data_IF_692473088536
#
_entry.id   IF_692473088536
#
_cell.length_a   1.000
_cell.length_b   1.000
_cell.length_c   1.000
_cell.angle_alpha   90.00
_cell.angle_beta   90.00
_cell.angle_gamma   90.00
#
_symmetry.space_group_name_H-M   'P 1'
#
loop_
_entity.id
_entity.type
_entity.pdbx_description
1 polymer ?
#
# COMPACT_ATOMS: atom_id res chain seq x y z
N UNK A 1 14.13 -6.04 -28.36
CA UNK A 1 13.80 -5.70 -27.79
C UNK A 1 12.06 -6.11 -27.90
N UNK A 2 11.76 -7.34 -27.07
CA UNK A 2 10.23 -8.03 -27.39
C UNK A 2 9.21 -6.76 -27.57
N UNK A 3 8.34 -7.06 -28.14
CA UNK A 3 7.24 -6.40 -28.21
C UNK A 3 6.28 -6.63 -26.09
N UNK A 4 6.41 -7.47 -26.18
CA UNK A 4 5.64 -7.60 -24.69
C UNK A 4 6.93 -6.59 -23.60
N UNK A 5 7.95 -7.17 -23.46
CA UNK A 5 9.09 -6.56 -22.45
C UNK A 5 8.72 -5.18 -22.49
N UNK A 6 8.53 -4.41 -23.90
CA UNK A 6 8.22 -2.74 -23.73
C UNK A 6 6.66 -2.18 -23.21
N UNK A 7 5.68 -3.37 -23.36
CA UNK A 7 4.19 -2.97 -22.68
C UNK A 7 4.34 -2.96 -21.43
N UNK A 8 5.46 -3.81 -20.78
CA UNK A 8 5.21 -4.23 -19.32
C UNK A 8 6.09 -3.10 -19.18
N UNK A 9 6.87 -2.30 -19.13
CA UNK A 9 7.81 -1.29 -19.17
C UNK A 9 7.30 -0.17 -19.04
N UNK A 10 6.35 0.05 -19.92
CA UNK A 10 5.59 1.51 -20.65
C UNK A 10 4.38 1.31 -19.20
N UNK A 11 4.02 0.04 -19.18
CA UNK A 11 2.60 -0.05 -18.15
C UNK A 11 3.47 0.38 -16.62
N UNK A 12 4.25 -0.52 -16.42
CA UNK A 12 5.02 -0.22 -14.76
C UNK A 12 5.21 1.21 -14.67
N UNK A 13 5.93 2.41 -15.48
CA UNK A 13 6.48 3.79 -15.92
C UNK A 13 5.39 4.40 -15.86
N UNK A 14 3.83 3.96 -16.23
CA UNK A 14 2.87 4.39 -16.10
C UNK A 14 1.86 4.76 -14.70
N UNK A 15 2.08 3.31 -14.28
CA UNK A 15 2.10 3.14 -12.83
C UNK A 15 2.46 4.32 -11.60
N UNK A 16 4.01 3.54 -11.99
CA UNK A 16 5.03 4.79 -10.72
C UNK A 16 4.50 6.05 -11.24
N UNK A 17 4.44 6.80 -12.03
CA UNK A 17 4.03 7.56 -12.41
C UNK A 17 2.52 8.41 -11.93
N UNK A 18 2.04 8.12 -11.70
CA UNK A 18 0.53 8.18 -11.21
C UNK A 18 0.67 8.14 -10.06
N UNK A 19 1.94 7.02 -9.32
CA UNK A 19 1.64 7.03 -8.16
C UNK A 19 2.47 8.51 -7.57
N UNK A 20 2.96 8.73 -8.26
CA UNK A 20 3.93 9.97 -7.83
C UNK A 20 3.18 11.59 -7.99
N UNK A 21 2.44 11.41 -8.94
CA UNK A 21 1.18 12.32 -9.47
C UNK A 21 0.51 12.40 -8.01
N UNK A 22 -0.29 11.37 -7.93
CA UNK A 22 -0.93 11.53 -6.86
C UNK A 22 -0.81 11.80 -5.60
N UNK A 23 0.84 11.41 -5.03
CA UNK A 23 1.72 11.74 -4.41
C UNK A 23 1.34 13.23 -4.02
N UNK A 24 2.06 13.78 -5.10
CA UNK A 24 2.48 15.34 -5.21
C UNK A 24 1.15 16.30 -5.05
N UNK A 25 -0.25 15.83 -5.69
CA UNK A 25 -1.66 16.24 -5.65
C UNK A 25 -2.02 16.03 -4.27
N UNK A 26 -1.88 14.89 -3.07
CA UNK A 26 -1.75 15.00 -1.91
C UNK A 26 -1.15 15.45 -1.14
N UNK A 27 0.02 16.12 -1.31
CA UNK A 27 1.29 16.53 -0.32
C UNK A 27 0.91 18.28 -0.75
N UNK A 28 -0.13 18.77 -1.84
CA UNK A 28 -0.17 20.44 -2.23
C UNK A 28 -1.22 20.67 -1.54
N UNK A 29 -2.10 19.64 -2.03
CA UNK A 29 -4.12 20.29 -1.32
C UNK A 29 -4.27 19.71 0.18
N UNK A 30 -3.80 18.76 0.51
CA UNK A 30 -3.95 18.45 1.78
C UNK A 30 -3.64 19.51 3.09
N UNK A 31 -2.25 19.98 2.88
CA UNK A 31 -2.03 20.88 3.97
C UNK A 31 -2.94 22.41 3.98
N UNK A 32 -3.51 22.49 2.50
CA UNK A 32 -4.22 23.53 2.59
C UNK A 32 -5.85 23.72 2.90
N UNK A 33 -6.08 22.28 3.02
CA UNK A 33 -7.49 21.92 3.53
C UNK A 33 -7.72 21.26 4.97
N UNK A 34 -6.43 20.46 5.42
CA UNK A 34 -6.87 20.07 7.05
C UNK A 34 -6.60 20.68 7.86
N UNK A 35 -5.93 22.16 7.56
CA UNK A 35 -5.32 22.95 8.50
C UNK A 35 -3.66 22.36 9.32
N UNK A 36 -2.53 23.12 9.67
CA UNK A 36 -1.99 22.17 10.48
C UNK A 36 -1.38 21.13 11.44
N UNK A 37 -2.62 21.26 12.25
CA UNK A 37 -3.20 20.31 12.97
C UNK A 37 -3.00 18.93 12.85
N UNK A 38 -4.22 19.08 11.67
CA UNK A 38 -5.14 17.51 11.31
C UNK A 38 -3.49 17.10 10.04
N UNK A 39 -3.01 18.15 9.38
CA UNK A 39 -2.13 17.64 8.79
C UNK A 39 -1.08 16.95 9.36
N UNK A 40 -0.59 17.50 10.45
CA UNK A 40 0.52 17.18 11.32
C UNK A 40 0.05 15.11 11.49
N UNK A 41 -0.97 15.36 11.90
CA UNK A 41 -1.49 13.55 11.86
C UNK A 41 -1.86 13.15 11.26
N UNK A 42 -1.89 13.77 9.74
CA UNK A 42 -2.04 12.77 8.67
C UNK A 42 -0.42 12.24 8.11
N UNK A 43 0.74 13.23 8.39
CA UNK A 43 2.22 12.74 8.11
C UNK A 43 2.70 12.48 9.36
N UNK A 44 1.72 11.93 10.30
CA UNK A 44 2.48 11.13 10.85
C UNK A 44 1.91 9.13 10.69
N UNK A 45 0.38 9.46 10.39
CA UNK A 45 0.24 8.06 9.36
C UNK A 45 1.04 7.96 8.40
N UNK A 46 1.74 9.20 7.22
CA UNK A 46 2.15 8.65 6.26
C UNK A 46 3.64 8.04 6.91
N UNK A 47 4.10 8.26 7.82
CA UNK A 47 5.36 8.35 8.60
C UNK A 47 5.05 6.76 8.96
N UNK A 48 4.48 6.47 9.60
CA UNK A 48 4.61 4.69 9.97
C UNK A 48 3.59 4.01 8.74
N UNK A 49 2.89 4.56 7.73
CA UNK A 49 2.50 3.58 6.43
C UNK A 49 4.05 3.08 5.83
N UNK A 50 5.03 4.38 5.39
CA UNK A 50 6.29 4.04 4.71
C UNK A 50 7.40 3.33 5.33
N UNK A 51 7.50 3.24 6.57
CA UNK A 51 8.34 2.42 7.73
C UNK A 51 7.62 0.80 7.74
N UNK A 52 6.39 0.66 8.25
CA UNK A 52 5.65 -0.86 8.03
C UNK A 52 6.25 -1.94 6.99
N UNK A 53 6.56 -1.45 5.88
CA UNK A 53 6.70 -2.34 4.78
C UNK A 53 8.34 -2.68 5.53
N UNK A 54 8.95 -1.88 5.69
CA UNK A 54 10.23 -2.82 6.29
C UNK A 54 9.89 -4.07 7.30
N UNK A 55 8.95 -4.44 7.58
CA UNK A 55 8.99 -5.54 8.41
C UNK A 55 8.71 -6.82 7.81
N UNK A 56 8.00 -6.62 6.90
CA UNK A 56 8.13 -8.06 5.40
C UNK A 56 8.93 -8.10 5.67
N UNK A 57 10.82 -8.13 5.76
CA UNK A 57 11.81 -8.96 5.85
C UNK A 57 11.62 -9.51 4.58
N UNK A 58 11.93 -9.15 2.97
CA UNK A 58 11.83 -9.44 2.02
C UNK A 58 11.19 -11.16 1.88
N UNK A 59 9.62 -11.14 2.47
CA UNK A 59 8.82 -12.02 1.86
C UNK A 59 8.36 -11.79 0.33
N UNK A 60 7.86 -10.76 -0.01
CA UNK A 60 7.53 -10.69 -1.27
C UNK A 60 8.43 -10.64 -2.11
N UNK A 61 10.16 -10.60 -1.99
CA UNK A 61 11.03 -10.80 -2.63
C UNK A 61 11.12 -12.31 -2.60
N UNK A 62 10.94 -13.26 -1.72
CA UNK A 62 10.88 -14.88 -1.82
C UNK A 62 9.85 -15.05 -2.41
N UNK A 63 8.84 -14.65 -2.71
CA UNK A 63 7.33 -15.08 -3.37
C UNK A 63 8.52 -14.44 -5.08
N UNK A 64 9.39 -13.98 -5.37
CA UNK A 64 9.00 -13.14 -6.77
C UNK A 64 10.66 -13.91 -7.42
N UNK A 65 11.35 -14.01 -6.06
CA UNK A 65 12.42 -15.44 -6.88
C UNK A 65 11.95 -16.66 -7.05
N UNK A 66 10.85 -17.45 -6.36
CA UNK A 66 10.34 -18.73 -6.21
C UNK A 66 9.42 -18.60 -7.54
N UNK A 67 9.12 -17.64 -8.07
CA UNK A 67 7.54 -17.92 -9.19
C UNK A 67 8.21 -16.98 -10.38
N UNK A 68 9.35 -16.56 -10.01
CA UNK A 68 9.92 -15.87 -11.37
C UNK A 68 10.18 -16.40 -12.88
N UNK A 69 9.42 -16.35 -13.74
CA UNK A 69 9.71 -16.95 -15.05
C UNK A 69 7.96 -17.79 -15.23
N UNK A 70 7.18 -18.23 -13.88
CA UNK A 70 6.14 -19.27 -13.97
C UNK A 70 5.11 -18.60 -14.95
N UNK A 71 4.74 -19.60 -15.65
CA UNK A 71 3.20 -19.34 -16.06
C UNK A 71 2.00 -19.18 -14.72
N UNK A 72 1.55 -18.00 -15.33
CA UNK A 72 0.37 -17.88 -14.38
C UNK A 72 -0.64 -19.41 -13.95
N UNK A 73 -0.59 -19.90 -15.24
CA UNK A 73 -1.28 -21.48 -15.22
C UNK A 73 -1.17 -22.72 -14.70
N UNK A 74 0.31 -22.85 -14.20
CA UNK A 74 0.77 -23.66 -13.30
C UNK A 74 1.19 -23.08 -12.16
N UNK A 75 0.85 -22.56 -11.60
CA UNK A 75 0.91 -22.17 -10.19
C UNK A 75 -0.10 -22.82 -9.05
N UNK A 76 0.99 -23.56 -8.50
CA UNK A 76 0.52 -23.83 -6.85
C UNK A 76 -0.15 -23.42 -5.89
N UNK A 77 -1.80 -23.12 -6.30
CA UNK A 77 -2.77 -22.06 -5.51
C UNK A 77 -2.33 -22.38 -3.82
N UNK A 78 -2.15 -23.77 -3.77
CA UNK A 78 -2.59 -24.40 -2.44
C UNK A 78 -1.44 -23.92 -1.11
N UNK A 79 -0.33 -23.54 -2.28
CA UNK A 79 1.16 -23.32 -1.91
C UNK A 79 1.12 -21.91 -1.61
N UNK A 80 0.50 -20.80 -2.77
CA UNK A 80 0.74 -19.76 -2.42
C UNK A 80 -0.19 -19.39 -1.18
N UNK A 81 -1.30 -19.82 -1.51
CA UNK A 81 -2.19 -19.77 -0.03
C UNK A 81 -1.49 -19.61 0.69
N UNK A 82 -0.92 -21.03 1.13
CA UNK A 82 -0.33 -21.38 2.19
C UNK A 82 1.07 -19.76 2.99
N UNK A 83 1.52 -19.72 1.51
CA UNK A 83 2.96 -18.81 1.71
C UNK A 83 2.21 -17.64 2.03
N UNK A 84 1.01 -16.82 1.71
CA UNK A 84 0.09 -15.59 2.43
C UNK A 84 -0.32 -15.64 3.77
N UNK A 85 -0.73 -17.04 3.51
CA UNK A 85 -1.64 -17.02 5.01
C UNK A 85 -0.39 -16.94 6.41
N UNK A 86 0.67 -17.82 6.17
CA UNK A 86 2.26 -17.48 7.13
C UNK A 86 2.38 -16.32 6.83
N UNK A 87 2.96 -15.61 5.90
CA UNK A 87 3.26 -14.14 6.35
C UNK A 87 2.46 -12.91 6.76
N UNK A 88 1.09 -13.30 6.23
CA UNK A 88 -0.51 -12.57 7.39
C UNK A 88 -0.18 -12.54 8.44
N UNK A 89 0.23 -14.37 8.87
CA UNK A 89 0.22 -14.60 10.32
C UNK A 89 1.01 -13.79 11.08
N UNK A 90 2.49 -14.02 10.44
CA UNK A 90 3.89 -13.49 10.90
C UNK A 90 3.63 -11.79 11.16
N UNK A 91 3.34 -10.89 9.90
CA UNK A 91 3.38 -10.16 10.03
C UNK A 91 2.31 -9.50 11.09
N UNK A 92 1.00 -10.06 10.74
CA UNK A 92 0.03 -10.04 11.66
C UNK A 92 0.59 -9.53 13.43
N UNK A 93 1.67 -11.02 13.84
CA UNK A 93 1.88 -10.69 15.14
C UNK A 93 2.95 -9.93 15.36
N UNK A 94 3.79 -9.55 14.13
CA UNK A 94 4.69 -8.04 14.77
C UNK A 94 4.12 -6.51 14.18
N UNK A 95 2.70 -6.63 13.79
CA UNK A 95 1.89 -5.24 13.99
C UNK A 95 1.16 -5.26 14.98
N UNK A 96 0.53 -6.38 15.39
CA UNK A 96 0.07 -6.44 17.03
C UNK A 96 1.15 -5.61 17.96
N UNK A 97 2.39 -7.08 18.09
CA UNK A 97 3.43 -6.20 19.21
C UNK A 97 3.90 -4.95 18.77
N UNK A 98 4.23 -4.19 17.55
CA UNK A 98 4.10 -2.57 17.28
C UNK A 98 3.12 -1.79 17.54
N UNK A 99 1.65 -2.26 18.01
CA UNK A 99 0.72 -1.41 17.64
C UNK A 99 0.29 -2.04 19.47
N UNK A 100 0.41 -2.85 20.55
CA UNK A 100 0.69 -3.56 21.64
C UNK A 100 1.85 -1.91 22.63
N UNK A 101 2.66 -1.75 21.36
CA UNK A 101 4.04 -0.93 22.31
C UNK A 101 3.13 0.70 22.30
N UNK A 102 3.04 0.74 20.40
CA UNK A 102 2.24 2.04 20.31
C UNK A 102 1.31 2.29 21.31
N UNK A 103 0.38 1.40 21.85
CA UNK A 103 -1.30 1.88 22.50
C UNK A 103 -0.56 2.04 23.87
N UNK A 104 0.77 1.41 24.15
CA UNK A 104 1.58 1.54 25.89
C UNK A 104 1.71 2.70 26.48
N UNK A 105 2.98 3.43 25.00
CA UNK A 105 3.69 4.27 25.14
C UNK A 105 3.23 6.02 24.40
N UNK A 106 1.98 5.73 23.77
CA UNK A 106 1.69 6.97 23.08
C UNK A 106 0.30 7.59 24.18
N UNK A 107 0.24 8.68 24.97
CA UNK A 107 -0.56 9.63 25.70
C UNK A 107 -2.24 9.80 24.94
N UNK A 108 -1.91 10.49 23.11
CA UNK A 108 -2.41 11.04 22.99
C UNK A 108 -3.85 10.22 22.41
N UNK A 109 -4.81 10.48 22.34
CA UNK A 109 -5.69 9.73 21.46
C UNK A 109 -5.88 9.70 19.80
N UNK A 110 -5.10 11.01 19.59
CA UNK A 110 -4.80 11.41 18.05
C UNK A 110 -3.87 10.01 17.56
N UNK A 111 -3.08 10.23 17.88
CA UNK A 111 -1.52 9.24 17.43
C UNK A 111 -2.10 7.99 17.78
N UNK A 112 -2.77 7.49 18.73
CA UNK A 112 -3.39 5.95 19.09
C UNK A 112 -3.80 5.74 17.66
N UNK A 113 -4.97 6.52 17.28
CA UNK A 113 -5.91 6.62 15.72
C UNK A 113 -4.87 6.28 14.63
N UNK A 114 -4.09 7.00 14.76
CA UNK A 114 -3.28 6.81 13.47
C UNK A 114 -2.35 6.04 13.86
N UNK A 115 -1.82 5.73 14.54
CA UNK A 115 -0.77 3.82 14.53
C UNK A 115 -1.87 2.98 13.97
N UNK A 116 -3.16 2.93 15.10
CA UNK A 116 -4.03 2.01 14.33
C UNK A 116 -4.48 2.16 13.12
N UNK A 117 -4.36 3.31 12.91
CA UNK A 117 -5.24 3.20 10.93
C UNK A 117 -3.46 2.88 9.94
N UNK A 118 -2.53 3.13 10.88
CA UNK A 118 -1.19 2.40 10.03
C UNK A 118 -1.20 0.73 10.06
N UNK A 119 -1.42 0.26 10.69
CA UNK A 119 -1.66 -1.19 11.13
C UNK A 119 -2.39 -1.68 10.64
N UNK A 120 -4.03 -1.07 10.35
CA UNK A 120 -4.71 -1.82 9.24
C UNK A 120 -4.06 -1.57 8.25
N UNK A 121 -4.18 -0.47 7.58
CA UNK A 121 -3.09 -0.35 6.54
C UNK A 121 -2.42 -0.92 5.50
N UNK A 122 -1.23 -1.64 6.67
CA UNK A 122 -0.11 -2.53 7.25
C UNK A 122 -0.78 -3.63 6.44
N UNK A 123 -1.66 -4.05 6.91
CA UNK A 123 -2.11 -5.55 6.77
C UNK A 123 -2.81 -5.71 5.11
N UNK A 124 -3.48 -4.67 4.99
CA UNK A 124 -4.36 -4.50 3.60
C UNK A 124 -3.28 -4.36 2.43
N UNK A 125 -2.02 -3.46 2.59
CA UNK A 125 -0.41 -3.42 2.11
C UNK A 125 -0.09 -4.51 1.74
N UNK A 126 0.18 -5.37 2.63
CA UNK A 126 0.32 -6.93 2.78
C UNK A 126 0.31 -7.45 1.85
N UNK A 127 -0.98 -7.89 2.00
CA UNK A 127 -1.93 -8.59 0.72
C UNK A 127 -2.11 -7.91 -0.83
N UNK A 128 -1.95 -6.67 -0.66
CA UNK A 128 -1.53 -6.25 -2.09
C UNK A 128 -0.44 -6.01 -2.35
N UNK A 129 0.28 -5.89 -2.15
CA UNK A 129 1.84 -6.25 -2.34
C UNK A 129 2.39 -7.53 -2.80
N UNK A 130 1.81 -8.72 -1.60
CA UNK A 130 1.98 -9.89 -2.50
C UNK A 130 1.20 -10.65 -3.54
N UNK A 131 0.52 -10.34 -3.84
CA UNK A 131 -0.39 -10.56 -5.42
C UNK A 131 0.48 -9.43 -6.24
N UNK A 132 1.18 -8.57 -6.01
CA UNK A 132 1.57 -7.35 -6.81
C UNK A 132 2.66 -8.20 -7.48
N UNK A 133 3.68 -8.29 -6.19
CA UNK A 133 5.08 -9.34 -6.44
C UNK A 133 5.04 -10.72 -7.77
N UNK A 134 3.59 -11.38 -7.02
CA UNK A 134 3.04 -11.81 -7.85
C UNK A 134 3.05 -12.36 -9.55
N UNK A 135 2.06 -10.86 -9.88
CA UNK A 135 1.55 -10.62 -10.84
C UNK A 135 3.07 -10.40 -11.62
N UNK A 136 4.31 -9.79 -11.23
CA UNK A 136 5.35 -8.97 -12.11
C UNK A 136 6.04 -10.61 -11.96
N UNK A 137 6.22 -11.55 -11.06
CA UNK A 137 7.11 -12.96 -11.03
C UNK A 137 6.68 -13.25 -12.28
N UNK A 138 4.83 -13.77 -12.45
CA UNK A 138 4.25 -14.40 -13.92
C UNK A 138 4.89 -13.31 -15.27
N UNK A 139 5.60 -12.58 -14.97
CA UNK A 139 5.59 -11.37 -16.46
C UNK A 139 4.02 -11.30 -16.56
N UNK A 140 3.06 -10.96 -15.61
CA UNK A 140 1.71 -10.35 -15.69
C UNK A 140 1.68 -8.84 -15.25
N UNK A 141 3.19 -8.14 -15.31
CA UNK A 141 3.01 -6.64 -14.74
C UNK A 141 2.02 -5.60 -15.46
N UNK A 142 1.63 -5.77 -16.67
CA UNK A 142 0.22 -4.88 -16.95
C UNK A 142 -1.04 -5.18 -16.01
N UNK A 143 -1.04 -6.13 -15.66
CA UNK A 143 -2.26 -6.53 -14.69
C UNK A 143 -1.98 -5.32 -13.12
N UNK A 144 -1.04 -6.09 -12.96
CA UNK A 144 -0.56 -4.89 -11.61
C UNK A 144 -0.39 -3.28 -11.60
N UNK A 145 -0.03 -3.14 -12.70
CA UNK A 145 0.14 -1.44 -13.49
C UNK A 145 -1.36 -0.93 -13.02
N UNK A 146 -2.21 -2.06 -14.06
CA UNK A 146 -3.89 -1.38 -14.13
C UNK A 146 -3.90 -1.15 -12.98
N UNK A 147 -4.26 -2.30 -12.10
CA UNK A 147 -4.69 -2.00 -9.76
C UNK A 147 -3.89 -1.04 -9.86
N UNK A 148 -2.72 -0.63 -10.19
CA UNK A 148 -1.97 0.92 -9.25
C UNK A 148 -2.64 2.01 -9.75
N UNK A 149 -3.20 1.36 -11.10
CA UNK A 149 -3.63 2.84 -11.68
C UNK A 149 -4.79 3.15 -11.33
N UNK A 150 -6.07 2.09 -11.13
CA UNK A 150 -7.28 2.30 -10.65
C UNK A 150 -7.46 2.51 -8.98
N UNK A 151 -6.37 2.21 -7.93
CA UNK A 151 -6.57 2.42 -6.51
C UNK A 151 -6.02 3.89 -6.45
N UNK A 152 -5.25 4.10 -7.73
CA UNK A 152 -4.80 6.29 -7.73
C UNK A 152 -5.42 6.46 -8.29
N UNK A 153 -6.20 6.37 -9.09
CA UNK A 153 -7.44 7.35 -9.74
C UNK A 153 -8.83 6.93 -8.32
N UNK A 154 -9.11 5.88 -7.80
CA UNK A 154 -9.77 6.08 -6.73
C UNK A 154 -9.74 6.65 -5.65
N UNK A 155 -8.06 6.92 -4.92
CA UNK A 155 -7.85 7.70 -4.47
C UNK A 155 -7.94 9.27 -4.28
N UNK A 156 -7.76 9.61 -5.63
CA UNK A 156 -7.83 10.94 -5.93
C UNK A 156 -9.49 11.57 -6.22
N UNK A 157 -10.17 10.05 -7.05
CA UNK A 157 -11.32 10.89 -7.29
C UNK A 157 -12.56 10.75 -5.88
N UNK A 158 -11.95 10.10 -4.66
CA UNK A 158 -12.65 10.11 -3.06
C UNK A 158 -12.21 11.54 -2.89
N UNK A 159 -10.44 12.06 -3.08
CA UNK A 159 -9.97 13.05 -1.91
C UNK A 159 -10.58 14.21 -2.84
N UNK A 160 -10.95 14.61 -4.32
CA UNK A 160 -11.70 15.33 -5.30
C UNK A 160 -13.24 15.59 -4.38
N UNK A 161 -14.10 14.17 -4.21
CA UNK A 161 -15.68 14.09 -3.65
C UNK A 161 -15.24 14.76 -2.52
N UNK A 162 -14.71 14.23 -1.72
CA UNK A 162 -14.45 15.04 -0.06
C UNK A 162 -14.36 16.40 0.07
N UNK A 163 -13.77 16.85 -1.23
CA UNK A 163 -13.05 18.44 -1.15
C UNK A 163 -14.28 19.35 -1.73
N UNK A 164 -15.16 18.21 -3.00
CA UNK A 164 -16.25 19.49 -3.27
C UNK A 164 -17.59 19.42 -2.20
N UNK A 165 -17.54 18.25 -1.24
CA UNK A 165 -18.85 18.27 -0.53
C UNK A 165 -18.39 19.13 1.00
N UNK A 166 -17.14 19.81 1.22
CA UNK A 166 -16.70 20.20 2.08
C UNK A 166 -16.58 19.37 3.40
N UNK A 167 -16.16 18.06 2.95
CA UNK A 167 -15.91 17.03 4.27
C UNK A 167 -14.85 16.49 4.11
N UNK A 168 -13.72 17.20 4.04
CA UNK A 168 -12.63 17.06 4.18
C UNK A 168 -11.91 17.08 5.29
N UNK A 169 -12.59 15.64 6.15
CA UNK A 169 -11.86 15.70 7.45
C UNK A 169 -10.68 14.61 7.39
N UNK A 170 -9.68 14.39 8.60
CA UNK A 170 -8.46 13.97 8.85
C UNK A 170 -9.23 12.60 8.84
N UNK A 171 -10.20 12.28 9.45
CA UNK A 171 -11.00 10.97 9.78
C UNK A 171 -11.50 10.33 8.32
N UNK A 172 -11.77 11.27 7.72
CA UNK A 172 -12.58 10.60 6.11
C UNK A 172 -11.29 10.58 5.39
N UNK A 173 -10.32 11.02 5.34
CA UNK A 173 -8.83 10.48 4.59
C UNK A 173 -8.69 8.89 5.03
N UNK A 174 -8.73 8.74 5.92
CA UNK A 174 -8.05 7.49 6.61
C UNK A 174 -9.03 6.54 6.27
#
# INVERSE_FOLDING_TARGET
MDRRLRRNVCFVLLGQGAALAAGGVGSLVLPKTLGAEAFSYWQLFLFHASYLPCLALGLNDGVYLRYGGCDRARLDLAALKSQLAAGLLAQGCAAAAAGGCALALLHDPWRKGMAAAALVYYLLYTCHNFLGYLFQACGEAEVWAKSLLLDRGLCLAALGALLALGRAGLWQLL
#
